data_IF_646224946508
#
_entry.id   IF_646224946508
#
_cell.length_a   1.000
_cell.length_b   1.000
_cell.length_c   1.000
_cell.angle_alpha   90.00
_cell.angle_beta   90.00
_cell.angle_gamma   90.00
#
_symmetry.space_group_name_H-M   'P 1'
#
loop_
_entity.id
_entity.type
_entity.pdbx_description
1 polymer ?
#
# COMPACT_ATOMS: atom_id res chain seq x y z
N UNK A 1 -11.35 -8.21 12.40
CA UNK A 1 -10.12 -7.87 11.56
C UNK A 1 -9.54 -8.20 10.44
N UNK A 2 -9.77 -7.44 9.13
CA UNK A 2 -9.21 -7.92 7.70
C UNK A 2 -8.46 -8.92 8.02
N UNK A 3 -8.55 -10.10 7.04
CA UNK A 3 -7.16 -10.59 7.01
C UNK A 3 -5.61 -10.50 5.99
N UNK A 4 -4.67 -10.44 5.95
CA UNK A 4 -3.64 -10.32 5.08
C UNK A 4 -4.06 -10.57 3.94
N UNK A 5 -4.87 -11.51 3.49
CA UNK A 5 -5.19 -11.81 2.19
C UNK A 5 -6.06 -10.71 1.58
N UNK A 6 -6.78 -10.11 2.65
CA UNK A 6 -7.51 -8.90 2.01
C UNK A 6 -6.90 -7.99 2.04
N UNK A 7 -6.05 -7.43 2.68
CA UNK A 7 -5.31 -5.72 2.84
C UNK A 7 -4.59 -6.28 1.69
N UNK A 8 -3.64 -7.44 1.41
CA UNK A 8 -2.92 -7.38 -0.07
C UNK A 8 -3.96 -6.76 -1.25
N UNK A 9 -4.90 -7.42 -1.20
CA UNK A 9 -6.46 -6.98 -2.16
C UNK A 9 -6.75 -5.57 -2.35
N UNK A 10 -6.45 -4.94 -0.95
CA UNK A 10 -7.11 -3.70 -0.83
C UNK A 10 -6.01 -2.57 -1.85
N UNK A 11 -4.69 -2.85 -0.96
CA UNK A 11 -3.76 -2.59 -1.28
C UNK A 11 -3.19 -2.23 -3.08
N UNK A 12 -3.71 -3.66 -3.73
CA UNK A 12 -3.26 -4.02 -5.17
C UNK A 12 -4.59 -3.29 -5.47
N UNK A 13 -5.46 -2.97 -4.63
CA UNK A 13 -6.71 -2.18 -5.58
C UNK A 13 -6.13 -0.79 -5.31
N UNK A 14 -6.33 -0.28 -4.76
CA UNK A 14 -5.69 1.28 -4.25
C UNK A 14 -4.47 1.87 -5.24
N UNK A 15 -3.63 0.61 -5.82
CA UNK A 15 -2.66 0.83 -7.06
C UNK A 15 -3.07 1.05 -8.17
N UNK A 16 -4.48 0.75 -8.17
CA UNK A 16 -5.16 0.82 -9.47
C UNK A 16 -4.67 -0.79 -10.43
N UNK A 17 -3.56 -1.93 -9.88
CA UNK A 17 -3.02 -2.92 -10.44
C UNK A 17 -4.19 -3.89 -10.49
N UNK A 18 -4.23 -4.76 -11.54
CA UNK A 18 -4.74 -6.00 -11.80
C UNK A 18 -3.91 -7.04 -11.43
N UNK A 19 -4.84 -8.39 -10.98
CA UNK A 19 -3.95 -9.51 -10.23
C UNK A 19 -3.00 -9.92 -11.30
N UNK A 20 -2.78 -10.09 -12.61
CA UNK A 20 -1.78 -10.16 -13.14
C UNK A 20 -0.35 -9.08 -13.07
N UNK A 21 -0.68 -8.04 -13.08
CA UNK A 21 0.49 -6.64 -13.01
C UNK A 21 0.87 -6.89 -11.97
N UNK A 22 0.54 -7.10 -11.07
CA UNK A 22 1.17 -7.00 -9.37
C UNK A 22 1.67 -8.67 -9.29
N UNK A 23 1.38 -9.71 -9.42
CA UNK A 23 2.15 -10.74 -9.86
C UNK A 23 3.57 -11.00 -10.84
N UNK A 24 3.50 -9.49 -11.97
CA UNK A 24 4.05 -9.92 -12.79
C UNK A 24 5.64 -8.93 -11.80
N UNK A 25 4.86 -7.84 -11.33
CA UNK A 25 5.80 -6.71 -10.48
C UNK A 25 6.20 -7.43 -9.39
N UNK A 26 5.94 -8.64 -8.86
CA UNK A 26 6.11 -9.32 -7.54
C UNK A 26 6.89 -10.64 -8.30
N UNK A 27 7.62 -10.53 -9.49
CA UNK A 27 8.33 -12.10 -10.25
C UNK A 27 7.44 -13.30 -10.01
N UNK A 28 5.85 -13.15 -9.74
CA UNK A 28 5.04 -14.77 -9.32
C UNK A 28 4.13 -14.94 -10.76
N UNK A 29 3.85 -16.00 -10.71
CA UNK A 29 2.28 -16.07 -11.22
C UNK A 29 1.54 -15.47 -10.95
N UNK A 30 0.05 -15.58 -11.52
CA UNK A 30 -0.88 -14.77 -11.54
C UNK A 30 -1.92 -15.74 -10.58
N UNK A 31 -1.72 -16.88 -10.60
CA UNK A 31 -2.11 -18.20 -9.77
C UNK A 31 -1.82 -17.72 -8.30
N UNK A 32 -0.40 -17.48 -8.33
CA UNK A 32 0.48 -17.55 -6.75
C UNK A 32 -0.18 -16.25 -5.94
N UNK A 33 -0.39 -15.10 -7.09
CA UNK A 33 -0.81 -14.11 -5.74
C UNK A 33 -2.20 -14.27 -5.81
N UNK A 34 -3.67 -15.02 -6.68
CA UNK A 34 -4.79 -14.63 -6.56
C UNK A 34 -4.62 -16.06 -5.50
N UNK A 35 -3.80 -17.00 -5.36
CA UNK A 35 -3.81 -17.85 -3.64
C UNK A 35 -3.64 -17.24 -2.48
N UNK A 36 -2.63 -16.09 -2.77
CA UNK A 36 -2.50 -15.10 -1.57
C UNK A 36 -4.09 -14.17 -1.75
N UNK A 37 -4.52 -13.61 -2.39
CA UNK A 37 -5.83 -12.83 -1.93
C UNK A 37 -6.86 -14.13 -1.67
N UNK A 38 -6.75 -14.93 -1.92
CA UNK A 38 -8.04 -16.04 -1.28
C UNK A 38 -7.88 -16.51 0.04
N UNK A 39 -6.52 -15.98 0.55
CA UNK A 39 -5.72 -16.85 2.00
C UNK A 39 -5.71 -18.15 1.83
N UNK A 40 -5.56 -18.86 0.81
CA UNK A 40 -4.85 -20.26 0.19
C UNK A 40 -3.10 -20.08 0.48
N UNK A 41 -2.76 -19.20 1.23
CA UNK A 41 -0.98 -19.10 1.15
C UNK A 41 -0.40 -18.07 1.53
N UNK A 42 0.54 -17.86 2.23
CA UNK A 42 1.27 -16.59 2.83
C UNK A 42 2.00 -15.86 1.46
N UNK A 43 2.26 -14.93 1.18
CA UNK A 43 3.49 -14.76 0.42
C UNK A 43 4.46 -14.57 1.46
N UNK A 44 5.63 -14.81 0.91
CA UNK A 44 7.13 -14.99 1.59
C UNK A 44 7.95 -13.50 1.61
N UNK A 45 9.15 -13.63 2.32
CA UNK A 45 10.09 -12.45 2.26
C UNK A 45 10.29 -11.35 1.14
N UNK A 46 10.57 -12.71 0.28
CA UNK A 46 10.83 -12.10 -1.33
C UNK A 46 9.62 -10.85 -1.66
N UNK A 47 8.45 -12.05 -1.93
CA UNK A 47 7.72 -10.93 -2.65
C UNK A 47 6.94 -10.36 -1.95
N UNK A 48 7.11 -9.52 -0.32
CA UNK A 48 6.83 -8.93 -0.05
C UNK A 48 7.79 -7.82 0.10
N UNK A 49 8.88 -8.16 -0.59
CA UNK A 49 10.14 -6.81 -0.98
C UNK A 49 9.66 -6.28 -2.40
N UNK A 50 9.56 -7.14 -2.86
CA UNK A 50 8.83 -7.40 -4.32
C UNK A 50 7.79 -6.31 -4.29
N UNK A 51 6.52 -6.53 -3.63
CA UNK A 51 5.36 -5.97 -3.61
C UNK A 51 5.72 -4.39 -2.71
N UNK A 52 6.48 -4.31 -1.74
CA UNK A 52 7.22 -2.90 -1.01
C UNK A 52 7.36 -2.17 -2.69
N UNK A 53 8.14 -2.64 -3.34
CA UNK A 53 8.95 -1.90 -4.17
C UNK A 53 8.05 -1.50 -5.29
N UNK A 54 7.04 -2.23 -5.47
CA UNK A 54 5.83 -1.89 -6.37
C UNK A 54 4.66 -1.04 -5.70
N UNK A 55 4.82 -0.15 -4.71
CA UNK A 55 4.43 0.77 -4.03
C UNK A 55 3.53 0.13 -2.96
N UNK A 56 3.48 -0.79 -2.72
CA UNK A 56 3.06 -1.30 -1.63
C UNK A 56 3.13 -1.35 -0.57
N UNK A 57 1.80 -0.86 0.83
CA UNK A 57 2.53 -1.01 1.86
C UNK A 57 2.48 -2.16 2.88
N UNK A 58 3.48 -2.55 2.92
CA UNK A 58 3.88 -3.94 3.40
C UNK A 58 3.45 -3.68 4.85
N UNK A 59 4.11 -2.39 5.48
CA UNK A 59 2.93 -2.70 7.44
C UNK A 59 1.81 -2.83 7.09
N UNK A 60 0.61 -1.46 6.79
CA UNK A 60 -0.53 -2.00 6.48
C UNK A 60 -0.86 -3.55 6.25
N UNK A 61 -0.24 -4.06 5.17
CA UNK A 61 -0.24 -5.69 4.75
C UNK A 61 -0.04 -6.76 6.27
N UNK A 62 0.75 -6.48 6.67
CA UNK A 62 1.31 -7.12 7.86
C UNK A 62 0.48 -6.63 9.22
N UNK A 63 0.29 -5.47 9.88
CA UNK A 63 0.03 -4.93 10.60
C UNK A 63 -1.70 -4.89 11.09
N UNK A 64 -2.26 -4.54 9.53
CA UNK A 64 -3.67 -4.06 9.66
C UNK A 64 -4.09 -3.06 9.74
N UNK A 65 -2.48 -2.08 10.74
CA UNK A 65 -2.99 -0.50 10.28
C UNK A 65 -1.91 0.01 9.76
N UNK A 66 -3.11 0.72 8.80
CA UNK A 66 -2.91 2.00 8.21
C UNK A 66 -2.62 3.31 9.05
N UNK A 67 -1.72 3.97 9.34
CA UNK A 67 -1.24 5.64 10.23
C UNK A 67 -2.59 6.07 9.15
N UNK A 68 -3.66 5.99 10.21
CA UNK A 68 -5.26 6.49 10.02
C UNK A 68 -4.76 8.13 9.50
N UNK A 69 -3.99 8.73 10.44
CA UNK A 69 -3.08 10.28 10.16
C UNK A 69 -2.80 9.92 8.76
N UNK A 70 -2.05 9.44 8.76
CA UNK A 70 -1.14 9.27 6.94
C UNK A 70 -1.98 9.03 5.97
N UNK A 71 -2.97 8.17 6.05
CA UNK A 71 -3.74 8.45 4.71
C UNK A 71 -4.49 9.61 4.93
N UNK A 72 -5.56 10.12 5.90
CA UNK A 72 -5.85 11.39 6.67
C UNK A 72 -5.65 12.54 5.98
N UNK A 73 -4.19 12.86 6.11
CA UNK A 73 -2.92 13.90 6.03
C UNK A 73 -2.81 13.80 4.46
N UNK A 74 -2.65 12.83 3.75
CA UNK A 74 -2.57 12.72 2.25
C UNK A 74 -3.99 13.14 1.51
N UNK A 75 -4.93 12.81 2.11
CA UNK A 75 -5.97 13.21 1.45
C UNK A 75 -6.63 14.67 1.32
N UNK A 76 -6.63 15.21 2.99
CA UNK A 76 -6.78 16.76 2.92
C UNK A 76 -5.42 17.26 2.52
N UNK A 77 -4.59 16.80 2.50
CA UNK A 77 -3.28 17.71 1.37
C UNK A 77 -2.89 18.12 0.40
N UNK A 78 -3.84 16.99 -0.39
CA UNK A 78 -4.79 16.57 -1.63
C UNK A 78 -5.49 17.91 -2.22
N UNK A 79 -6.63 17.58 -1.13
CA UNK A 79 -7.68 18.72 -1.55
C UNK A 79 -8.28 19.60 -1.11
N UNK A 80 -6.77 20.47 -0.38
CA UNK A 80 -6.72 21.77 0.37
C UNK A 80 -5.87 22.74 -1.14
N UNK A 81 -6.23 24.14 -0.43
CA UNK A 81 -5.60 24.80 -2.12
C UNK A 81 -3.88 24.86 -1.96
N UNK A 82 -3.50 25.40 -2.79
CA UNK A 82 -2.05 25.03 -3.19
C UNK A 82 -1.32 26.07 -2.14
N UNK A 83 -2.00 27.43 -2.21
CA UNK A 83 -1.40 27.77 -0.78
C UNK A 83 -1.28 27.27 0.90
N UNK A 84 -2.17 26.23 0.97
CA UNK A 84 -2.34 26.04 2.13
C UNK A 84 -1.56 24.64 2.32
N UNK A 85 -1.11 23.64 0.87
CA UNK A 85 -0.28 22.73 0.80
C UNK A 85 1.26 23.18 1.31
N UNK A 86 2.00 24.21 0.40
CA UNK A 86 3.01 24.86 0.49
C UNK A 86 3.03 25.44 2.07
N UNK A 87 2.43 25.82 2.52
CA UNK A 87 2.65 26.38 3.96
C UNK A 87 2.18 25.03 5.25
N UNK A 88 1.81 23.85 4.86
CA UNK A 88 2.07 22.45 4.72
C UNK A 88 3.53 22.14 5.48
N UNK A 89 3.87 21.88 3.89
CA UNK A 89 5.30 21.61 3.51
C UNK A 89 6.28 22.46 4.25
N UNK A 90 6.22 23.85 4.52
CA UNK A 90 7.03 24.77 4.77
C UNK A 90 6.61 23.77 6.15
N UNK A 91 5.68 23.83 6.97
CA UNK A 91 5.83 23.53 8.69
C UNK A 91 6.48 21.82 8.52
N UNK A 92 6.15 21.04 8.12
CA UNK A 92 6.86 19.83 8.30
C UNK A 92 8.65 19.41 7.83
N UNK A 93 8.80 20.79 7.21
CA UNK A 93 10.43 20.83 6.76
C UNK A 93 11.18 21.40 7.81
N UNK A 94 10.47 22.21 8.78
CA UNK A 94 11.19 22.74 9.92
C UNK A 94 11.72 21.98 10.78
N UNK A 95 13.12 20.70 10.44
CA UNK A 95 13.65 20.32 11.39
C UNK A 95 13.81 20.85 12.40
N UNK A 96 13.70 19.62 13.59
CA UNK A 96 14.60 20.09 14.87
C UNK A 96 15.85 18.86 14.83
#
# INVERSE_FOLDING_TARGET
MPTIAVRLKIERKRLELTQAEMAERCGISREIWCRYEQGKGLPGSEVLQAFLKAGGNVHFVLSGESPAEETLLIERFRACPKVLQDAILRALKTEH
#
